data_IF_704079143337
#
_entry.id   IF_704079143337
#
_cell.length_a   1.000
_cell.length_b   1.000
_cell.length_c   1.000
_cell.angle_alpha   90.00
_cell.angle_beta   90.00
_cell.angle_gamma   90.00
#
_symmetry.space_group_name_H-M   'P 1'
#
loop_
_entity.id
_entity.type
_entity.pdbx_description
1 polymer ?
#
# COMPACT_ATOMS: atom_id res chain seq x y z
N UNK A 1 14.79 -19.34 -8.08
CA UNK A 1 13.80 -19.55 -9.82
C UNK A 1 12.55 -19.06 -9.48
N UNK A 2 12.54 -18.28 -10.20
CA UNK A 2 10.87 -17.43 -9.98
C UNK A 2 10.19 -18.54 -11.33
N UNK A 3 9.46 -19.33 -10.69
CA UNK A 3 8.44 -20.08 -11.42
C UNK A 3 7.64 -19.38 -12.81
N UNK A 4 7.13 -20.39 -13.88
CA UNK A 4 6.26 -20.21 -14.56
C UNK A 4 4.66 -20.37 -13.95
N UNK A 5 3.89 -19.16 -13.49
CA UNK A 5 2.74 -18.90 -13.18
C UNK A 5 2.43 -20.21 -12.25
N UNK A 6 2.99 -20.60 -11.25
CA UNK A 6 3.24 -21.44 -10.18
C UNK A 6 1.11 -21.50 -9.20
N UNK A 7 1.35 -23.01 -8.82
CA UNK A 7 -0.05 -22.74 -8.02
C UNK A 7 -0.40 -21.35 -7.25
N UNK A 8 -1.45 -20.92 -7.70
CA UNK A 8 -2.17 -19.79 -7.04
C UNK A 8 -2.86 -19.91 -5.72
N UNK A 9 -2.44 -19.45 -4.67
CA UNK A 9 -2.91 -19.65 -3.55
C UNK A 9 -3.94 -18.34 -2.75
N UNK A 10 -3.78 -17.47 -3.33
CA UNK A 10 -4.79 -16.54 -3.78
C UNK A 10 -6.59 -16.94 -4.25
N UNK A 11 -7.61 -15.83 -4.03
CA UNK A 11 -8.23 -15.81 -4.71
C UNK A 11 -8.55 -15.51 -6.21
N UNK A 12 -9.07 -15.82 -7.08
CA UNK A 12 -8.83 -15.95 -8.83
C UNK A 12 -8.23 -14.68 -8.97
N UNK A 13 -9.50 -13.60 -8.62
CA UNK A 13 -9.53 -12.27 -9.11
C UNK A 13 -8.15 -11.05 -8.60
N UNK A 14 -7.52 -11.26 -7.65
CA UNK A 14 -6.38 -10.38 -7.19
C UNK A 14 -5.00 -11.82 -7.62
N UNK A 15 -3.98 -11.04 -7.75
CA UNK A 15 -2.99 -12.10 -7.39
C UNK A 15 -1.17 -10.63 -6.90
N UNK A 16 -0.72 -11.28 -6.26
CA UNK A 16 0.56 -10.51 -5.55
C UNK A 16 1.73 -10.99 -7.01
N UNK A 17 2.11 -10.04 -7.01
CA UNK A 17 3.73 -9.90 -8.22
C UNK A 17 4.75 -9.35 -7.84
N UNK A 18 5.72 -10.21 -7.18
CA UNK A 18 6.80 -10.12 -6.35
C UNK A 18 8.01 -9.20 -7.59
N UNK A 19 8.36 -8.13 -7.49
CA UNK A 19 8.69 -7.77 -8.29
C UNK A 19 10.83 -7.75 -7.88
N UNK A 20 10.92 -7.37 -6.76
CA UNK A 20 12.50 -7.59 -6.39
C UNK A 20 12.24 -8.66 -4.62
N UNK A 21 13.15 -8.86 -4.59
CA UNK A 21 13.87 -9.41 -3.09
C UNK A 21 15.09 -8.57 -2.49
N UNK A 22 15.14 -8.85 -1.28
CA UNK A 22 15.80 -7.90 -0.58
C UNK A 22 15.91 -6.52 -0.52
N UNK A 23 16.91 -5.54 0.44
CA UNK A 23 16.55 -4.71 1.00
C UNK A 23 17.66 -3.82 0.98
N UNK A 24 18.07 -2.82 0.24
CA UNK A 24 19.68 -2.07 0.40
C UNK A 24 19.43 -1.10 1.56
N UNK A 25 18.34 -0.84 2.54
CA UNK A 25 18.15 -0.03 3.81
C UNK A 25 18.99 -0.69 5.01
N UNK A 26 19.97 0.14 6.01
CA UNK A 26 20.10 -0.50 6.91
C UNK A 26 19.16 0.31 7.95
N UNK A 27 17.84 -0.20 8.55
CA UNK A 27 17.30 0.55 9.32
C UNK A 27 17.79 -0.02 10.47
N UNK A 28 17.90 0.48 11.83
CA UNK A 28 18.09 -0.14 12.92
C UNK A 28 17.31 -0.93 13.48
N UNK A 29 16.34 -1.13 13.32
CA UNK A 29 15.12 -1.74 13.56
C UNK A 29 14.88 -3.11 12.88
N UNK A 30 15.57 -2.94 11.83
CA UNK A 30 15.28 -4.29 10.25
C UNK A 30 16.25 -5.07 10.51
N UNK A 31 16.10 -6.02 10.41
CA UNK A 31 16.54 -7.35 10.25
C UNK A 31 16.43 -8.03 8.69
N UNK A 32 16.19 -7.67 7.74
CA UNK A 32 16.19 -8.33 6.89
C UNK A 32 17.00 -8.31 5.50
N UNK A 33 17.65 -7.14 5.45
CA UNK A 33 18.79 -7.07 5.14
C UNK A 33 20.04 -8.87 5.56
N UNK A 34 20.09 -8.83 6.53
CA UNK A 34 20.68 -9.84 7.44
C UNK A 34 20.12 -11.59 6.57
N UNK A 35 19.04 -11.39 6.74
CA UNK A 35 18.14 -12.34 6.41
C UNK A 35 17.90 -12.66 5.00
N UNK A 36 17.37 -11.93 4.24
CA UNK A 36 17.41 -11.81 2.80
C UNK A 36 18.43 -11.12 1.68
N UNK A 37 19.75 -10.96 2.13
CA UNK A 37 20.66 -9.73 1.41
C UNK A 37 19.88 -9.03 0.98
N UNK A 38 20.99 -8.09 0.02
CA UNK A 38 20.73 -6.68 -0.29
C UNK A 38 19.80 -6.75 -1.68
N UNK A 39 19.26 -5.60 -2.13
CA UNK A 39 18.19 -5.85 -3.11
C UNK A 39 18.67 -6.67 -4.25
N UNK A 40 17.75 -7.37 -4.98
CA UNK A 40 17.78 -8.36 -5.93
C UNK A 40 16.84 -7.87 -7.01
N UNK A 41 16.60 -7.09 -8.04
CA UNK A 41 15.42 -6.94 -8.75
C UNK A 41 15.59 -7.99 -9.93
N UNK A 42 14.49 -8.31 -10.04
CA UNK A 42 14.19 -9.53 -11.34
C UNK A 42 14.03 -8.72 -12.52
N UNK A 43 14.69 -9.42 -13.36
CA UNK A 43 14.12 -8.85 -15.03
C UNK A 43 12.91 -7.97 -15.73
N UNK A 44 12.72 -6.97 -16.00
CA UNK A 44 11.59 -6.39 -16.00
C UNK A 44 10.87 -7.44 -17.48
N UNK A 45 11.13 -7.91 -18.10
CA UNK A 45 10.61 -8.68 -18.93
C UNK A 45 9.70 -10.00 -18.57
N UNK A 46 10.89 -10.48 -17.27
CA UNK A 46 9.93 -12.00 -16.64
C UNK A 46 8.85 -11.24 -16.10
N UNK A 47 8.89 -10.06 -15.62
CA UNK A 47 7.74 -9.93 -14.83
C UNK A 47 6.75 -9.42 -15.52
N UNK A 48 6.79 -8.30 -16.63
CA UNK A 48 5.56 -8.08 -17.25
C UNK A 48 4.86 -9.65 -18.25
N UNK A 49 5.82 -10.59 -18.08
CA UNK A 49 5.25 -12.13 -18.66
C UNK A 49 4.74 -12.51 -18.08
N UNK A 50 5.18 -12.79 -16.25
CA UNK A 50 4.34 -13.08 -15.73
C UNK A 50 2.87 -12.28 -15.40
N UNK A 51 2.99 -10.88 -15.26
CA UNK A 51 1.57 -10.30 -15.18
C UNK A 51 0.69 -10.24 -16.50
N UNK A 52 1.02 -10.54 -17.64
CA UNK A 52 0.64 -10.67 -18.73
C UNK A 52 -0.68 -12.25 -18.54
N UNK A 53 0.69 -13.15 -18.30
CA UNK A 53 -0.26 -14.57 -17.91
C UNK A 53 -1.18 -14.54 -16.54
N UNK A 54 -1.31 -13.45 -15.79
CA UNK A 54 -2.08 -13.25 -14.77
C UNK A 54 -3.44 -12.85 -15.24
N UNK A 55 -3.27 -11.67 -15.61
CA UNK A 55 -4.37 -11.41 -16.28
C UNK A 55 -5.70 -11.76 -17.66
N UNK A 56 -4.44 -12.30 -18.20
CA UNK A 56 -5.12 -13.96 -19.39
C UNK A 56 -5.87 -14.84 -18.20
N UNK A 57 -5.28 -15.29 -17.31
CA UNK A 57 -6.09 -16.03 -16.21
C UNK A 57 -7.16 -15.09 -15.45
N UNK A 58 -7.52 -13.97 -15.70
CA UNK A 58 -8.76 -13.92 -15.07
C UNK A 58 -8.55 -12.45 -13.94
N UNK A 59 -7.49 -12.50 -13.50
CA UNK A 59 -6.97 -11.33 -12.48
C UNK A 59 -7.46 -10.19 -13.03
N UNK A 60 -8.07 -9.50 -12.28
CA UNK A 60 -8.61 -7.98 -11.87
C UNK A 60 -7.88 -7.22 -11.03
N UNK A 61 -7.10 -7.71 -10.57
CA UNK A 61 -6.41 -6.87 -9.34
C UNK A 61 -4.51 -7.00 -8.98
N UNK A 62 -4.04 -6.46 -9.32
CA UNK A 62 -2.66 -6.91 -9.69
C UNK A 62 -1.51 -5.81 -8.21
N UNK A 63 -1.38 -6.95 -7.83
CA UNK A 63 -0.59 -6.41 -6.61
C UNK A 63 0.67 -6.36 -6.43
N UNK A 64 1.32 -5.04 -6.57
CA UNK A 64 2.62 -5.10 -6.92
C UNK A 64 3.72 -4.99 -5.84
N UNK A 65 4.51 -5.88 -4.90
CA UNK A 65 4.69 -6.37 -4.21
C UNK A 65 6.32 -6.29 -4.17
N UNK A 66 7.43 -5.37 -2.98
CA UNK A 66 9.05 -5.67 -2.56
C UNK A 66 8.74 -5.77 -1.25
N UNK A 67 10.31 -5.09 -0.84
CA UNK A 67 10.56 -5.19 0.36
C UNK A 67 10.64 -3.37 -0.18
N UNK A 68 11.19 -3.00 -1.11
CA UNK A 68 11.08 -1.67 -0.75
C UNK A 68 11.29 -1.46 -3.09
N UNK A 69 9.54 -0.86 -3.10
CA UNK A 69 8.73 -1.20 -4.62
C UNK A 69 9.62 0.01 -5.62
N UNK A 70 10.11 1.32 -4.44
CA UNK A 70 10.67 2.02 -5.33
C UNK A 70 12.46 2.17 -5.57
N UNK A 71 13.27 1.20 -4.76
CA UNK A 71 14.33 0.66 -5.22
C UNK A 71 14.05 -0.33 -6.76
N UNK A 72 13.46 -0.51 -7.50
CA UNK A 72 13.30 -1.37 -8.24
C UNK A 72 14.25 -1.16 -9.50
N UNK A 73 15.37 -1.72 -9.33
CA UNK A 73 16.36 -1.42 -10.49
C UNK A 73 17.18 -0.91 -10.34
N UNK A 74 17.78 -0.31 -8.92
CA UNK A 74 18.53 0.43 -8.44
C UNK A 74 20.27 -0.61 -8.53
N UNK A 75 19.70 -1.83 -8.01
CA UNK A 75 21.09 -2.87 -8.48
C UNK A 75 21.36 -3.20 -9.51
N UNK A 76 20.89 -3.41 -10.63
CA UNK A 76 21.07 -3.34 -12.09
C UNK A 76 21.52 -2.22 -12.57
N UNK A 77 21.76 -1.17 -11.75
CA UNK A 77 21.62 0.15 -12.68
C UNK A 77 20.92 0.52 -14.08
N UNK A 78 19.58 -0.07 -13.50
CA UNK A 78 18.23 0.38 -14.10
C UNK A 78 18.75 -0.09 -15.78
N UNK A 79 18.80 -1.42 -15.97
CA UNK A 79 19.68 -2.16 -17.05
C UNK A 79 18.15 -2.23 -18.29
N UNK A 80 18.24 -2.17 -19.45
CA UNK A 80 17.44 -1.80 -20.00
C UNK A 80 17.18 -3.38 -20.52
N UNK A 81 15.48 -4.06 -19.78
CA UNK A 81 15.52 -5.24 -20.75
C UNK A 81 14.41 -4.87 -22.06
N UNK A 82 13.78 -6.49 -22.55
CA UNK A 82 12.84 -5.97 -23.50
C UNK A 82 11.32 -6.97 -22.99
N UNK A 83 9.90 -6.75 -23.77
CA UNK A 83 8.99 -6.35 -23.65
C UNK A 83 8.21 -6.41 -25.02
N UNK A 84 7.62 -7.79 -24.96
CA UNK A 84 6.97 -7.18 -26.70
C UNK A 84 8.16 -6.80 -28.09
N UNK A 85 9.19 -7.12 -28.24
CA UNK A 85 10.00 -6.16 -28.90
C UNK A 85 10.62 -4.76 -28.12
N UNK A 86 9.84 -3.98 -27.45
CA UNK A 86 10.09 -2.69 -26.78
C UNK A 86 11.16 -2.42 -25.92
N UNK A 87 11.94 -1.83 -25.61
CA UNK A 87 12.99 -1.87 -24.51
C UNK A 87 12.28 -1.02 -23.50
N UNK A 88 12.78 -1.74 -22.19
CA UNK A 88 11.91 -1.03 -21.02
C UNK A 88 12.74 -0.58 -20.09
N UNK A 89 13.08 0.28 -20.15
CA UNK A 89 14.38 0.27 -18.26
C UNK A 89 13.76 -0.55 -17.26
N UNK A 90 15.16 -1.20 -16.31
CA UNK A 90 14.58 -2.02 -15.30
C UNK A 90 14.30 -0.40 -14.20
N UNK A 91 13.53 0.05 -14.08
CA UNK A 91 12.98 1.43 -13.11
C UNK A 91 11.44 1.53 -12.74
N UNK A 92 10.88 1.45 -11.63
CA UNK A 92 9.87 1.75 -11.28
C UNK A 92 8.88 2.48 -11.49
N UNK A 93 9.40 3.71 -12.25
CA UNK A 93 8.25 4.32 -13.38
C UNK A 93 8.17 3.84 -14.61
N UNK A 94 9.21 3.01 -15.48
CA UNK A 94 8.80 2.37 -16.95
C UNK A 94 8.44 0.95 -16.52
N UNK A 95 8.53 0.75 -15.26
CA UNK A 95 8.01 -0.66 -14.51
C UNK A 95 6.26 -0.56 -14.50
N UNK A 96 5.99 0.33 -13.54
CA UNK A 96 4.41 0.97 -13.64
C UNK A 96 3.62 1.25 -14.57
N UNK A 97 4.17 1.95 -15.76
CA UNK A 97 3.66 2.45 -16.59
C UNK A 97 3.61 1.45 -17.69
N UNK A 98 4.22 0.40 -17.79
CA UNK A 98 3.88 -0.43 -18.51
C UNK A 98 3.32 -1.43 -17.80
N UNK A 99 3.37 -2.02 -16.77
CA UNK A 99 2.11 -2.36 -15.78
C UNK A 99 0.82 -2.03 -16.04
N UNK A 100 0.10 -0.85 -16.02
CA UNK A 100 -0.82 0.24 -16.31
C UNK A 100 -1.21 -0.06 -18.02
N UNK A 101 -0.67 -0.41 -18.97
CA UNK A 101 -0.67 -0.16 -20.16
C UNK A 101 -1.18 -1.13 -20.30
N UNK A 102 -0.57 -2.54 -19.63
CA UNK A 102 -0.98 -4.20 -19.50
C UNK A 102 -2.16 -4.40 -19.49
N UNK A 103 -2.56 -3.65 -17.81
CA UNK A 103 -3.71 -3.51 -17.25
C UNK A 103 -5.27 -3.26 -17.97
N UNK A 104 -5.15 -2.38 -18.71
CA UNK A 104 -5.94 -1.55 -19.24
C UNK A 104 -6.65 -1.87 -20.39
N UNK A 105 -6.23 -2.96 -21.31
CA UNK A 105 -7.38 -3.52 -22.11
C UNK A 105 -8.28 -4.75 -21.00
N UNK A 106 -7.71 -5.59 -20.03
CA UNK A 106 -8.46 -6.37 -19.54
C UNK A 106 -9.29 -5.78 -18.26
N UNK A 107 -9.38 -3.90 -18.27
CA UNK A 107 -9.89 -3.30 -17.00
C UNK A 107 -9.27 -3.62 -15.62
N UNK A 108 -8.62 -4.18 -15.35
CA UNK A 108 -7.90 -4.68 -14.33
C UNK A 108 -7.29 -3.49 -13.74
N UNK A 109 -6.80 -3.60 -12.09
CA UNK A 109 -6.29 -2.83 -11.68
C UNK A 109 -4.40 -3.12 -11.09
N UNK A 110 -3.98 -1.92 -10.68
CA UNK A 110 -2.36 -2.19 -10.59
C UNK A 110 -2.31 -1.45 -9.11
N UNK A 111 -1.68 -2.06 -7.98
CA UNK A 111 -1.47 -1.48 -7.05
C UNK A 111 -0.07 -1.53 -6.44
N UNK A 112 0.68 -0.23 -6.30
CA UNK A 112 1.95 -0.33 -5.31
C UNK A 112 1.39 -0.40 -3.63
N UNK A 113 2.53 -1.62 -3.66
CA UNK A 113 2.64 -1.62 -2.31
C UNK A 113 4.15 -1.66 -2.02
N UNK A 114 4.71 -1.19 -0.41
CA UNK A 114 5.81 -0.94 0.32
C UNK A 114 6.81 0.11 -0.46
N UNK A 115 6.20 1.34 -0.88
CA UNK A 115 6.79 2.21 -1.76
C UNK A 115 7.80 3.42 -0.78
N UNK A 116 8.87 3.51 -0.88
CA UNK A 116 10.02 4.60 -0.18
C UNK A 116 9.55 5.62 -0.38
N UNK A 117 9.29 7.13 -0.21
CA UNK A 117 9.08 8.04 -0.36
C UNK A 117 10.53 8.89 -0.94
N UNK A 118 11.26 8.64 -2.00
CA UNK A 118 12.50 8.63 -2.75
C UNK A 118 11.52 9.60 -3.58
N UNK A 119 12.09 10.92 -4.25
CA UNK A 119 11.71 11.83 -5.01
C UNK A 119 11.11 11.45 -6.39
N UNK A 120 11.56 10.55 -6.91
CA UNK A 120 11.35 9.13 -7.84
C UNK A 120 10.16 9.05 -8.11
N UNK A 121 9.36 8.72 -6.98
CA UNK A 121 7.84 8.65 -6.36
C UNK A 121 6.79 9.99 -6.99
N UNK A 122 7.47 10.59 -7.09
CA UNK A 122 6.56 12.02 -7.97
C UNK A 122 6.16 11.54 -9.11
N UNK A 123 7.25 10.70 -9.91
CA UNK A 123 6.71 10.70 -11.00
C UNK A 123 5.74 9.85 -11.37
N UNK A 124 5.19 9.08 -10.45
CA UNK A 124 4.28 7.89 -10.67
C UNK A 124 2.78 8.58 -9.89
N UNK A 125 2.99 9.64 -9.37
CA UNK A 125 1.56 10.60 -9.22
C UNK A 125 0.60 10.99 -10.44
N UNK A 126 1.73 11.19 -11.55
CA UNK A 126 0.23 11.45 -12.69
C UNK A 126 -0.46 10.20 -13.43
N UNK A 127 0.53 9.33 -13.17
CA UNK A 127 -0.22 7.94 -13.62
C UNK A 127 -1.46 7.21 -12.70
N UNK A 128 -1.44 7.94 -11.79
CA UNK A 128 -2.32 7.49 -10.21
C UNK A 128 -3.64 8.73 -10.55
N UNK A 129 -3.10 9.89 -11.17
CA UNK A 129 -4.27 10.78 -11.23
C UNK A 129 -5.05 10.74 -12.54
N UNK A 130 -4.19 9.70 -13.46
CA UNK A 130 -4.98 9.06 -15.16
C UNK A 130 -5.68 8.49 -14.75
N UNK A 131 -5.85 7.56 -13.80
CA UNK A 131 -6.20 6.40 -13.68
C UNK A 131 -5.40 4.71 -14.02
N UNK A 132 -4.86 4.86 -14.60
CA UNK A 132 -3.38 4.56 -15.09
C UNK A 132 -3.15 3.39 -14.32
N UNK A 133 -2.67 3.47 -13.30
CA UNK A 133 -2.96 2.80 -11.86
C UNK A 133 -3.23 3.34 -10.80
N UNK A 134 -3.92 2.38 -9.69
CA UNK A 134 -4.62 2.49 -8.44
C UNK A 134 -3.77 4.04 -7.93
N UNK A 135 -4.41 5.11 -7.59
CA UNK A 135 -4.07 6.12 -6.27
C UNK A 135 -4.57 5.95 -5.43
N UNK A 136 -3.00 4.56 -4.82
CA UNK A 136 -3.03 4.76 -3.58
C UNK A 136 -1.34 4.37 -3.60
N UNK A 137 -0.79 4.60 -2.12
CA UNK A 137 0.58 4.50 -2.19
C UNK A 137 0.50 4.08 -0.21
N UNK A 138 1.17 2.67 -0.36
CA UNK A 138 1.28 2.27 0.63
C UNK A 138 2.87 2.95 1.31
N UNK A 139 3.15 3.90 1.95
CA UNK A 139 4.15 4.64 2.21
C UNK A 139 4.71 3.97 3.70
N UNK A 140 5.93 3.04 3.95
CA UNK A 140 5.97 3.27 5.21
C UNK A 140 7.21 3.77 5.76
N UNK A 141 6.46 5.08 6.73
CA UNK A 141 7.40 6.15 7.04
C UNK A 141 7.70 6.07 8.26
N UNK A 142 7.08 4.81 9.16
CA UNK A 142 7.95 4.28 10.76
C UNK A 142 7.78 5.32 11.94
N UNK A 143 8.20 6.74 11.48
CA UNK A 143 8.25 7.57 12.35
C UNK A 143 8.00 9.31 11.37
N UNK A 144 7.44 10.40 12.83
CA UNK A 144 7.68 11.51 11.40
C UNK A 144 9.08 12.22 12.23
N UNK A 145 9.08 12.52 13.28
CA UNK A 145 10.05 13.06 14.39
C UNK A 145 11.20 12.96 13.70
N UNK A 146 12.45 13.79 13.26
CA UNK A 146 13.32 14.08 12.56
C UNK A 146 14.84 13.21 13.58
N UNK A 147 14.79 13.43 14.68
CA UNK A 147 15.64 12.21 15.61
C UNK A 147 15.39 11.17 15.62
N UNK A 148 14.06 10.79 15.83
CA UNK A 148 13.83 9.33 15.97
C UNK A 148 13.98 8.79 14.27
N UNK A 149 14.01 9.16 13.66
CA UNK A 149 13.97 8.85 12.16
C UNK A 149 15.49 8.24 12.04
N UNK A 150 16.16 9.79 12.75
CA UNK A 150 17.84 9.73 12.18
C UNK A 150 18.42 8.52 13.45
N UNK A 151 17.34 7.89 14.45
CA UNK A 151 17.72 6.89 15.42
C UNK A 151 17.69 5.74 14.54
N UNK A 152 16.75 5.65 13.85
CA UNK A 152 15.97 4.80 13.16
C UNK A 152 16.98 4.23 11.95
N UNK A 153 18.22 5.18 11.66
CA UNK A 153 18.70 5.37 10.17
C UNK A 153 18.47 5.65 9.00
N UNK A 154 16.67 5.83 8.99
CA UNK A 154 16.03 6.40 7.99
C UNK A 154 16.74 7.40 7.40
N UNK A 155 16.91 7.37 5.88
CA UNK A 155 17.58 8.40 5.31
C UNK A 155 16.48 9.72 4.75
N UNK A 156 15.25 9.53 4.78
CA UNK A 156 14.02 10.61 4.56
C UNK A 156 14.17 11.47 5.51
N UNK A 157 14.83 11.68 6.85
CA UNK A 157 14.89 12.78 7.54
C UNK A 157 14.99 14.58 7.31
N UNK A 158 15.56 14.24 6.12
CA UNK A 158 15.69 15.94 5.66
C UNK A 158 14.42 16.48 4.64
N UNK A 159 13.87 15.48 4.76
CA UNK A 159 12.16 15.28 3.15
C UNK A 159 11.02 15.79 4.43
N UNK A 160 10.46 17.12 4.21
CA UNK A 160 9.26 17.02 4.73
C UNK A 160 8.08 16.61 4.23
N UNK A 161 7.99 14.93 4.91
CA UNK A 161 7.16 13.66 3.71
C UNK A 161 5.79 14.56 4.20
N UNK A 162 5.30 15.34 5.07
CA UNK A 162 4.33 16.63 5.10
C UNK A 162 3.81 17.06 3.65
N UNK A 163 4.84 18.01 3.21
CA UNK A 163 5.00 18.68 2.07
C UNK A 163 4.47 17.90 1.28
N UNK A 164 5.03 16.69 0.84
CA UNK A 164 4.86 15.83 -0.13
C UNK A 164 4.01 15.26 -0.55
N UNK A 165 3.45 14.55 1.16
CA UNK A 165 1.83 13.97 0.51
C UNK A 165 1.01 14.99 0.33
N UNK A 166 1.07 16.50 0.63
CA UNK A 166 0.54 17.36 0.44
C UNK A 166 0.23 17.61 -1.39
N UNK A 167 1.77 17.81 -1.46
CA UNK A 167 2.24 17.78 -3.28
C UNK A 167 1.04 17.05 -4.04
N UNK A 168 1.52 15.75 -3.19
CA UNK A 168 0.77 14.45 -4.08
C UNK A 168 -0.10 14.94 -4.26
N UNK A 169 -1.19 15.07 -3.33
CA UNK A 169 -3.44 15.27 -3.00
C UNK A 169 -3.62 16.09 -3.74
N UNK A 170 -2.47 17.13 -4.02
CA UNK A 170 -3.03 18.14 -4.85
C UNK A 170 -2.94 18.11 -6.04
N UNK A 171 -2.29 16.65 -6.82
CA UNK A 171 -2.13 16.33 -8.25
C UNK A 171 -3.34 15.37 -8.37
N UNK A 172 -3.10 14.77 -7.31
CA UNK A 172 -4.00 13.36 -7.50
C UNK A 172 -5.13 13.86 -5.67
N UNK A 173 -6.44 14.04 -5.76
CA UNK A 173 -6.98 14.26 -4.95
C UNK A 173 -7.47 13.27 -4.28
N UNK A 174 -7.65 12.22 -5.30
CA UNK A 174 -7.82 10.73 -5.09
C UNK A 174 -7.17 10.32 -4.27
N UNK A 175 -6.27 10.16 -4.08
CA UNK A 175 -5.08 9.66 -3.84
C UNK A 175 -5.26 9.05 -1.88
N UNK A 176 -5.04 7.69 -2.01
CA UNK A 176 -5.18 6.87 -0.55
C UNK A 176 -3.51 7.00 -0.21
N UNK A 177 -3.50 7.41 1.00
CA UNK A 177 -1.79 7.49 1.60
C UNK A 177 -2.24 5.74 3.10
N UNK A 178 -1.44 4.90 2.76
CA UNK A 178 -1.64 4.07 4.07
C UNK A 178 0.39 4.22 4.56
N UNK A 179 0.57 4.07 5.47
CA UNK A 179 1.39 3.89 6.15
C UNK A 179 1.56 3.27 7.63
N UNK A 180 2.59 2.47 7.68
CA UNK A 180 3.05 1.88 9.16
C UNK A 180 3.83 2.98 10.41
N UNK A 181 4.02 2.55 10.93
CA UNK A 181 4.79 3.47 12.35
C UNK A 181 5.08 2.69 13.68
N UNK A 182 6.33 2.93 14.28
CA UNK A 182 6.47 2.40 15.41
C UNK A 182 6.50 3.36 16.06
N UNK A 183 5.84 2.97 17.51
CA UNK A 183 5.94 4.07 18.61
C UNK A 183 6.59 3.29 19.96
N UNK A 184 7.44 4.07 20.41
CA UNK A 184 7.90 3.64 21.34
C UNK A 184 9.33 3.49 21.37
N UNK A 185 10.18 3.67 20.33
CA UNK A 185 11.53 3.54 19.63
C UNK A 185 12.22 3.68 20.67
N UNK A 186 13.95 3.10 20.56
CA UNK A 186 14.53 3.62 22.17
C UNK A 186 15.12 4.92 21.85
N UNK A 187 15.03 5.51 23.10
CA UNK A 187 14.97 6.93 23.22
C UNK A 187 14.18 7.46 22.71
N UNK A 188 12.95 7.22 22.26
CA UNK A 188 11.84 7.94 21.81
C UNK A 188 11.22 9.10 23.46
N UNK A 189 11.14 10.36 23.29
CA UNK A 189 11.04 10.87 24.11
C UNK A 189 9.24 11.34 24.24
N UNK A 190 8.65 11.94 24.97
CA UNK A 190 6.98 12.38 24.89
C UNK A 190 7.09 13.53 23.97
N UNK A 191 7.63 14.43 23.76
CA UNK A 191 7.65 15.72 22.86
C UNK A 191 7.77 14.88 21.36
N UNK A 192 8.74 13.98 20.96
CA UNK A 192 8.63 12.88 19.71
C UNK A 192 7.62 12.46 19.53
N UNK A 193 7.12 11.89 20.58
CA UNK A 193 5.39 11.22 20.40
C UNK A 193 4.79 11.72 20.24
N UNK A 194 4.47 13.31 20.64
CA UNK A 194 2.99 13.94 20.76
C UNK A 194 3.53 14.90 19.18
N UNK A 195 4.45 14.88 18.34
CA UNK A 195 5.14 15.31 17.19
C UNK A 195 4.48 14.12 16.27
N UNK A 196 4.73 12.90 16.35
CA UNK A 196 4.00 12.13 15.21
C UNK A 196 2.37 11.89 15.68
N UNK A 197 1.71 11.76 16.46
CA UNK A 197 0.55 12.40 16.59
C UNK A 197 -0.45 13.69 15.82
N UNK A 198 0.59 14.65 15.81
CA UNK A 198 0.02 15.65 14.99
C UNK A 198 0.46 15.58 13.77
N UNK A 199 1.81 14.89 13.08
CA UNK A 199 1.83 14.95 11.90
C UNK A 199 0.85 13.87 11.32
N UNK A 200 0.56 13.00 11.55
CA UNK A 200 -0.97 11.89 11.45
C UNK A 200 -1.97 12.98 11.62
N UNK A 201 -2.45 13.85 12.18
CA UNK A 201 -3.86 14.72 12.46
C UNK A 201 -3.60 15.37 10.64
N UNK A 202 -2.12 16.32 10.95
CA UNK A 202 -2.24 17.35 9.46
C UNK A 202 -1.83 16.26 8.03
N UNK A 203 -1.24 15.36 7.90
CA UNK A 203 -0.82 14.20 7.21
C UNK A 203 -2.18 13.98 6.59
N UNK A 204 -3.54 14.05 7.33
CA UNK A 204 -4.66 13.22 7.23
C UNK A 204 -4.62 11.95 6.58
N UNK A 205 -3.46 10.76 7.40
CA UNK A 205 -3.34 9.18 6.82
C UNK A 205 -4.64 8.72 6.79
N UNK A 206 -4.83 7.93 5.73
CA UNK A 206 -6.10 7.25 5.20
C UNK A 206 -6.12 6.55 6.20
N UNK A 207 -5.06 5.64 5.78
CA UNK A 207 -4.97 3.97 6.84
C UNK A 207 -3.61 4.34 7.54
N UNK A 208 -3.73 4.08 8.92
CA UNK A 208 -2.21 3.75 9.36
C UNK A 208 -2.46 2.56 10.38
N UNK A 209 -1.41 2.19 10.20
CA UNK A 209 -1.14 0.61 11.36
C UNK A 209 0.04 1.21 12.80
N UNK A 210 0.17 0.76 13.61
CA UNK A 210 1.44 1.43 14.47
C UNK A 210 1.38 0.22 15.17
N UNK A 211 2.90 0.09 15.11
CA UNK A 211 3.00 -1.05 16.37
C UNK A 211 4.24 -0.82 17.65
N UNK A 212 3.79 -1.25 18.64
CA UNK A 212 4.82 -0.91 20.02
C UNK A 212 6.15 -1.59 19.39
N UNK A 213 7.29 -1.01 19.47
CA UNK A 213 8.82 -1.31 19.28
C UNK A 213 9.16 -2.66 19.93
N UNK A 214 9.28 -3.92 18.98
CA UNK A 214 9.61 -4.54 19.31
C UNK A 214 11.52 -4.88 19.62
N UNK A 215 12.20 -5.58 20.09
CA UNK A 215 13.44 -5.86 20.21
C UNK A 215 14.03 -7.50 19.40
N UNK A 216 13.43 -7.27 18.23
CA UNK A 216 13.80 -8.39 17.50
C UNK A 216 15.12 -9.10 17.47
N UNK A 217 15.45 -10.27 17.67
CA UNK A 217 17.03 -10.44 17.51
C UNK A 217 17.85 -10.18 16.36
N UNK A 218 18.94 -9.78 16.90
CA UNK A 218 20.07 -9.21 15.58
C UNK A 218 19.63 -7.77 15.31
N UNK A 219 18.36 -7.02 15.71
CA UNK A 219 18.15 -5.47 15.35
C UNK A 219 19.37 -4.55 16.00
N UNK A 220 19.80 -3.66 15.50
CA UNK A 220 20.82 -2.94 16.14
C UNK A 220 20.23 -1.93 16.90
N UNK A 221 18.99 -1.12 16.55
CA UNK A 221 18.36 -1.08 17.91
C UNK A 221 18.65 -1.17 19.08
N UNK A 222 18.73 -2.31 19.56
CA UNK A 222 18.68 -3.32 20.53
C UNK A 222 20.01 -2.99 21.78
N UNK A 223 20.37 -2.12 20.53
CA UNK A 223 21.82 -1.47 21.04
C UNK A 223 21.75 0.17 21.98
N UNK A 224 20.80 0.62 21.31
CA UNK A 224 20.17 2.19 21.64
C UNK A 224 19.78 2.31 22.91
N UNK A 225 20.88 3.19 23.17
CA UNK A 225 20.41 3.79 25.17
C UNK A 225 19.02 4.28 25.00
N UNK A 226 18.19 4.23 25.91
CA UNK A 226 16.73 4.63 26.25
C UNK A 226 16.03 3.73 26.32
N UNK A 227 15.74 2.38 26.24
CA UNK A 227 14.79 1.59 25.80
C UNK A 227 13.77 1.69 27.12
N UNK A 228 12.50 1.65 26.20
CA UNK A 228 11.18 2.61 27.24
C UNK A 228 10.69 0.87 27.53
N UNK A 229 10.15 0.58 29.16
CA UNK A 229 9.32 -0.05 29.50
C UNK A 229 8.43 -0.46 28.28
N UNK A 230 7.79 -2.24 28.47
CA UNK A 230 7.04 -2.38 27.40
C UNK A 230 5.31 -1.33 27.62
N UNK A 231 5.63 -1.49 28.97
CA UNK A 231 4.14 -0.58 29.18
C UNK A 231 4.10 0.41 28.68
N UNK A 232 5.21 1.04 28.09
CA UNK A 232 4.63 2.61 27.99
C UNK A 232 4.98 2.52 26.43
N UNK A 233 5.53 1.30 25.95
CA UNK A 233 5.35 1.37 24.38
C UNK A 233 4.09 1.01 24.21
N UNK A 234 3.10 0.02 24.70
CA UNK A 234 1.99 -0.42 24.54
C UNK A 234 1.32 1.21 24.57
N UNK A 235 1.01 1.46 25.46
CA UNK A 235 0.30 3.00 26.10
C UNK A 235 0.42 4.21 24.42
N UNK A 236 1.64 4.36 24.60
CA UNK A 236 2.18 4.81 23.03
C UNK A 236 1.32 4.74 21.73
N UNK A 237 1.03 2.93 21.34
CA UNK A 237 0.71 2.39 20.34
C UNK A 237 -0.95 2.52 20.66
N UNK A 238 -1.38 2.45 21.59
CA UNK A 238 -2.97 2.94 21.91
C UNK A 238 -2.93 4.54 21.54
N UNK A 239 -2.58 5.31 22.38
CA UNK A 239 -2.66 6.53 22.50
C UNK A 239 -2.76 6.69 20.84
N UNK A 240 -1.62 6.09 19.77
CA UNK A 240 -1.48 6.29 18.19
C UNK A 240 -2.81 5.71 17.47
N UNK A 241 -3.17 4.50 18.10
CA UNK A 241 -4.17 4.16 17.27
C UNK A 241 -5.49 4.71 17.17
N UNK A 242 -5.89 5.07 18.31
CA UNK A 242 -6.83 6.16 18.66
C UNK A 242 -6.94 7.54 17.88
N UNK A 243 -5.62 8.32 17.76
CA UNK A 243 -5.84 9.40 16.59
C UNK A 243 -5.80 8.35 15.44
N UNK A 244 -4.89 7.63 15.19
CA UNK A 244 -5.19 7.26 13.99
C UNK A 244 -6.55 6.44 13.18
N UNK A 245 -7.55 6.13 14.13
CA UNK A 245 -8.80 5.86 14.08
C UNK A 245 -9.51 6.96 13.73
N UNK A 246 -9.47 7.98 14.72
CA UNK A 246 -10.13 9.44 14.20
C UNK A 246 -10.08 9.75 12.75
N UNK A 247 -8.75 9.91 12.40
CA UNK A 247 -8.52 10.25 10.93
C UNK A 247 -8.67 9.42 10.02
N UNK A 248 -8.95 8.26 9.96
CA UNK A 248 -9.39 7.39 9.35
C UNK A 248 -10.86 7.29 8.97
N UNK A 249 -11.44 7.42 10.11
CA UNK A 249 -13.27 7.49 9.97
C UNK A 249 -13.56 8.92 9.21
N UNK A 250 -12.93 10.20 9.74
CA UNK A 250 -13.34 11.41 9.12
C UNK A 250 -12.81 11.46 7.81
N UNK A 251 -11.81 10.65 7.11
CA UNK A 251 -11.62 10.43 5.96
C UNK A 251 -12.25 9.42 4.85
N UNK A 252 -13.20 8.79 5.38
CA UNK A 252 -13.86 7.70 5.20
C UNK A 252 -15.26 8.28 5.04
N UNK A 253 -15.98 9.44 6.05
CA UNK A 253 -16.65 9.79 5.77
C UNK A 253 -17.16 10.94 4.76
N UNK A 254 -15.78 11.26 4.24
CA UNK A 254 -16.20 12.19 3.02
C UNK A 254 -16.32 11.63 1.53
N UNK A 255 -16.19 10.34 1.83
CA UNK A 255 -16.67 9.49 0.87
C UNK A 255 -18.26 9.22 0.52
N UNK A 256 -18.80 9.34 1.82
CA UNK A 256 -20.48 9.32 1.71
C UNK A 256 -21.23 9.81 0.43
N UNK A 257 -21.74 9.49 -0.73
CA UNK A 257 -22.31 10.10 -1.40
C UNK A 257 -21.92 9.75 -2.53
N UNK A 258 -20.17 9.40 -2.87
CA UNK A 258 -19.77 9.01 -3.84
C UNK A 258 -19.62 7.83 -4.87
N UNK A 259 -20.13 7.69 -5.81
CA UNK A 259 -19.86 6.30 -6.99
C UNK A 259 -18.33 6.05 -7.21
N UNK A 260 -18.42 4.40 -6.30
CA UNK A 260 -17.25 4.15 -6.62
C UNK A 260 -17.25 2.71 -7.04
N UNK A 261 -16.51 2.26 -8.11
CA UNK A 261 -16.27 1.11 -8.72
C UNK A 261 -15.45 -0.15 -7.34
N UNK A 262 -15.96 -1.44 -7.14
CA UNK A 262 -15.80 -2.05 -6.25
C UNK A 262 -15.73 -3.53 -6.91
N UNK A 263 -14.66 -4.27 -6.51
CA UNK A 263 -14.41 -5.26 -6.76
C UNK A 263 -14.64 -6.04 -5.76
N UNK A 264 -15.61 -7.00 -6.57
CA UNK A 264 -16.53 -8.21 -5.48
C UNK A 264 -15.37 -9.47 -4.99
N UNK A 265 -15.45 -9.27 -3.55
CA UNK A 265 -14.42 -10.62 -3.13
C UNK A 265 -15.05 -11.54 -2.54
N UNK A 266 -16.69 -11.25 -2.11
CA UNK A 266 -17.63 -12.27 -1.52
C UNK A 266 -18.81 -12.15 -2.19
N UNK A 267 -19.92 -13.50 -2.27
CA UNK A 267 -21.39 -13.18 -2.79
C UNK A 267 -21.94 -14.22 -2.13
N UNK A 268 -22.15 -14.04 -1.27
CA UNK A 268 -23.04 -15.35 -0.52
C UNK A 268 -24.54 -14.90 -1.43
N UNK A 269 -25.08 -16.49 -1.36
CA UNK A 269 -26.31 -16.99 -1.91
C UNK A 269 -26.47 -15.90 -3.49
N UNK A 270 -24.83 -16.60 -4.20
CA UNK A 270 -25.01 -16.21 -5.49
C UNK A 270 -25.59 -14.64 -5.58
N UNK A 271 -24.81 -14.09 -4.76
CA UNK A 271 -25.08 -12.50 -4.73
C UNK A 271 -26.14 -11.43 -4.90
N UNK A 272 -27.03 -12.49 -4.09
CA UNK A 272 -28.39 -12.08 -4.16
C UNK A 272 -28.94 -11.42 -2.60
N UNK A 273 -28.18 -11.65 -1.58
CA UNK A 273 -27.85 -11.31 -0.58
C UNK A 273 -26.99 -10.53 0.22
N UNK A 274 -26.43 -9.19 -1.19
CA UNK A 274 -24.76 -8.50 -1.18
C UNK A 274 -24.34 -9.01 -1.22
N UNK A 275 -22.96 -8.19 -1.03
CA UNK A 275 -21.30 -8.55 -0.71
C UNK A 275 -20.44 -7.96 -0.26
N UNK A 276 -19.36 -8.82 -0.58
CA UNK A 276 -18.17 -7.75 0.06
C UNK A 276 -17.67 -8.00 -1.05
N UNK A 277 -16.71 -5.99 -0.22
CA UNK A 277 -15.81 -6.31 -2.19
C UNK A 277 -14.72 -5.11 -1.29
N UNK A 278 -14.09 -4.38 -2.49
CA UNK A 278 -13.17 -3.42 -2.10
C UNK A 278 -13.35 -2.73 -3.11
N UNK A 279 -12.74 -0.97 -2.69
CA UNK A 279 -12.43 -0.26 -3.48
C UNK A 279 -11.10 0.13 -3.97
N UNK A 280 -10.73 0.98 -5.02
CA UNK A 280 -9.55 1.39 -5.18
C UNK A 280 -8.95 1.59 -3.89
N UNK A 281 -9.20 2.29 -3.07
CA UNK A 281 -8.75 2.63 -1.69
C UNK A 281 -8.23 1.46 -0.34
N UNK A 282 -8.98 0.11 -1.09
CA UNK A 282 -8.92 -0.51 0.02
C UNK A 282 -7.77 -1.84 -0.90
N UNK A 283 -6.25 -2.38 0.22
CA UNK A 283 -5.76 -3.59 0.10
C UNK A 283 -6.19 -4.64 0.30
N UNK A 284 -6.49 -5.69 0.20
CA UNK A 284 -7.23 -7.04 0.34
C UNK A 284 -6.25 -7.20 1.81
N UNK A 285 -7.06 -7.86 2.59
CA UNK A 285 -6.60 -8.67 3.87
C UNK A 285 -6.35 -7.23 4.84
N UNK A 286 -5.54 -6.19 4.16
CA UNK A 286 -4.90 -5.19 5.26
C UNK A 286 -5.43 -3.94 5.47
N UNK A 287 -6.39 -3.55 4.72
CA UNK A 287 -7.68 -2.40 4.68
C UNK A 287 -8.85 -2.70 4.89
N UNK A 288 -9.43 -2.41 5.11
CA UNK A 288 -11.31 -2.14 5.10
C UNK A 288 -11.75 -2.54 3.68
N UNK A 289 -13.58 -2.79 3.75
CA UNK A 289 -14.06 -3.34 2.93
C UNK A 289 -15.55 -2.78 2.87
N UNK A 290 -15.52 -3.11 1.51
CA UNK A 290 -17.32 -2.13 0.91
C UNK A 290 -17.95 -3.39 0.95
N UNK A 291 -18.84 -3.43 2.12
CA UNK A 291 -20.54 -4.24 2.28
C UNK A 291 -21.22 -3.31 1.13
N UNK A 292 -21.28 -4.43 0.50
CA UNK A 292 -22.50 -4.38 -1.07
C UNK A 292 -24.13 -4.99 0.16
N UNK A 293 -25.00 -3.60 -0.40
CA UNK A 293 -26.54 -3.87 0.50
C UNK A 293 -27.06 -5.26 -0.59
N UNK A 294 -28.11 -5.75 -0.46
CA UNK A 294 -28.67 -6.62 -1.52
C UNK A 294 -28.97 -5.72 -2.88
N UNK A 295 -28.84 -6.36 -3.80
CA UNK A 295 -29.34 -5.57 -4.88
C UNK A 295 -30.93 -5.45 -5.08
N UNK A 296 -31.63 -4.48 -5.17
CA UNK A 296 -33.25 -4.22 -5.51
C UNK A 296 -33.42 -4.96 -6.64
N UNK A 297 -33.40 -4.89 -7.47
CA UNK A 297 -33.56 -5.60 -8.74
C UNK A 297 -33.43 -7.41 -8.37
N UNK A 298 -34.36 -8.34 -8.77
CA UNK A 298 -33.80 -9.55 -8.65
C UNK A 298 -33.50 -10.30 -9.46
N UNK A 299 -32.77 -9.06 -10.80
CA UNK A 299 -32.05 -9.94 -11.67
C UNK A 299 -30.70 -9.67 -11.57
N UNK A 300 -30.27 -8.58 -10.83
CA UNK A 300 -29.48 -8.03 -10.58
C UNK A 300 -28.56 -9.30 -9.49
N UNK A 301 -27.37 -9.31 -9.82
CA UNK A 301 -26.42 -10.30 -8.83
C UNK A 301 -24.99 -9.98 -8.95
N UNK A 302 -24.65 -10.27 -7.60
CA UNK A 302 -23.08 -10.07 -7.75
C UNK A 302 -22.54 -11.02 -8.11
N UNK A 303 -20.99 -11.09 -8.69
CA UNK A 303 -20.26 -12.58 -8.69
C UNK A 303 -18.92 -12.21 -8.51
N UNK A 304 -18.17 -13.06 -7.91
CA UNK A 304 -16.61 -12.93 -7.28
C UNK A 304 -16.05 -12.24 -8.42
N UNK A 305 -14.99 -11.63 -8.43
CA UNK A 305 -13.88 -11.13 -9.29
C UNK A 305 -14.90 -10.70 -10.47
N UNK A 306 -15.57 -9.78 -10.41
CA UNK A 306 -16.79 -8.53 -11.22
C UNK A 306 -16.17 -7.27 -10.20
N UNK A 307 -16.36 -6.53 -11.15
CA UNK A 307 -16.49 -5.01 -10.75
C UNK A 307 -17.86 -4.26 -10.73
N UNK A 308 -18.05 -3.53 -10.18
CA UNK A 308 -19.82 -3.15 -9.86
C UNK A 308 -19.75 -1.58 -9.47
N UNK A 309 -20.27 -0.86 -9.92
CA UNK A 309 -20.56 0.74 -9.63
C UNK A 309 -21.89 0.36 -7.94
N UNK A 310 -20.88 1.43 -7.13
CA UNK A 310 -22.05 1.32 -5.83
C UNK A 310 -21.58 2.63 -5.35
N UNK A 311 -23.00 2.99 -5.22
CA UNK A 311 -23.00 4.67 -3.97
C UNK A 311 -23.02 3.98 -3.20
N UNK A 312 -22.05 5.25 -2.73
CA UNK A 312 -21.55 5.13 -0.35
C UNK A 312 -22.37 5.60 0.10
N UNK A 313 -23.37 5.17 1.56
CA UNK A 313 -24.25 5.42 1.99
C UNK A 313 -24.17 5.51 3.52
N UNK A 314 -22.67 4.49 3.80
CA UNK A 314 -22.22 5.25 4.92
C UNK A 314 -21.19 4.47 5.70
N UNK A 315 -20.79 4.35 6.66
CA UNK A 315 -19.33 4.00 7.00
C UNK A 315 -19.91 3.08 8.52
N UNK A 316 -19.04 2.18 8.62
CA UNK A 316 -19.20 1.18 10.10
C UNK A 316 -17.69 0.99 10.12
N UNK A 317 -17.52 1.90 10.94
CA UNK A 317 -15.87 1.65 11.97
C UNK A 317 -15.13 1.77 10.92
N UNK A 318 -14.03 1.17 9.90
CA UNK A 318 -13.21 0.98 8.97
C UNK A 318 -13.42 0.85 7.77
N UNK A 319 -15.06 0.38 7.39
CA UNK A 319 -15.92 -0.28 6.35
C UNK A 319 -17.03 1.27 5.84
N UNK A 320 -17.09 0.67 4.37
CA UNK A 320 -18.16 1.59 3.39
C UNK A 320 -18.86 0.26 3.68
N UNK A 321 -20.05 1.32 3.56
CA UNK A 321 -21.63 0.74 3.37
C UNK A 321 -22.20 0.95 1.69
N UNK A 322 -22.55 0.27 1.03
CA UNK A 322 -22.98 0.78 -0.16
C UNK A 322 -23.69 0.32 -0.96
N UNK A 323 -25.02 1.59 -1.84
CA UNK A 323 -25.69 0.41 -2.74
C UNK A 323 -25.45 0.01 -3.75
N UNK A 324 -25.37 -0.78 -4.93
CA UNK A 324 -25.37 -1.35 -5.92
C UNK A 324 -26.07 -0.75 -6.74
N UNK A 325 -25.50 0.23 -8.04
CA UNK A 325 -26.17 0.92 -9.15
C UNK A 325 -26.38 0.16 -10.31
#
# INVERSE_FOLDING_TARGET
>A
AFGVAGIKLTPRHYAYLKISEGCNHRCTFCIIPSMRGDLVSRPVGDILKEARALFDGGVKELLVVSQDTSAYGVDVKYRTGFWDGKPIRTRMLDLVQALGDLAEPYGAWVRLHYVYPYPSVDDVIPLMATGKVLPYLDVPLQHSHPDVLRRMKRPASGEKNLDRIQAWRAQCPELVVRSTFIAGFPGETEAEFEHLLDFVREAQIDRAGCFAYSPVEGAAANQLDGMLPAELREERRARFMAVAEQVSTERLKRRVGATMQVLVDSAPALGRKGGIGRSYADAPEIDGTVRLLPPEKASKTFKVGDFTRARIVGTQGHDLLAVPI
#
